data_IF_622152345965
#
_entry.id   IF_622152345965
#
_cell.length_a   1.000
_cell.length_b   1.000
_cell.length_c   1.000
_cell.angle_alpha   90.00
_cell.angle_beta   90.00
_cell.angle_gamma   90.00
#
_symmetry.space_group_name_H-M   'P 1'
#
loop_
_entity.id
_entity.type
_entity.pdbx_description
1 polymer ?
#
# COMPACT_ATOMS: atom_id res chain seq x y z
N UNK A 1 -25.72 11.11 4.79
CA UNK A 1 -25.26 11.20 3.54
C UNK A 1 -23.38 11.56 4.17
N UNK A 2 -23.19 12.20 4.69
CA UNK A 2 -21.48 12.82 4.72
C UNK A 2 -20.75 11.22 5.13
N UNK A 3 -21.53 10.65 6.23
CA UNK A 3 -21.16 9.18 6.66
C UNK A 3 -20.83 8.21 5.65
N UNK A 4 -21.83 7.95 4.32
CA UNK A 4 -21.45 7.11 4.01
C UNK A 4 -20.21 7.37 2.78
N UNK A 5 -20.17 8.52 2.87
CA UNK A 5 -18.92 8.92 1.70
C UNK A 5 -17.70 9.24 2.64
N UNK A 6 -17.49 8.92 4.14
CA UNK A 6 -16.70 8.20 4.57
C UNK A 6 -16.27 7.19 4.69
N UNK A 7 -17.21 6.10 4.45
CA UNK A 7 -17.03 4.92 4.48
C UNK A 7 -16.46 4.71 3.13
N UNK A 8 -17.16 5.67 2.25
CA UNK A 8 -16.66 4.87 0.90
C UNK A 8 -14.70 4.80 0.53
N UNK A 9 -14.55 6.28 1.19
CA UNK A 9 -13.37 6.79 1.12
C UNK A 9 -12.27 5.84 2.17
N UNK A 10 -12.96 4.80 2.96
CA UNK A 10 -11.95 3.95 3.55
C UNK A 10 -10.70 4.67 4.68
N UNK A 11 -10.98 5.47 5.59
CA UNK A 11 -10.12 6.15 6.29
C UNK A 11 -9.00 4.91 6.64
N UNK A 12 -9.59 3.73 7.00
CA UNK A 12 -8.51 2.76 7.60
C UNK A 12 -8.23 2.01 6.79
N UNK A 13 -7.87 2.41 5.59
CA UNK A 13 -7.09 1.86 4.86
C UNK A 13 -5.69 2.73 4.65
N UNK A 14 -5.92 4.03 4.80
CA UNK A 14 -4.88 5.62 5.28
C UNK A 14 -3.87 4.55 5.92
N UNK A 15 -3.71 3.83 6.94
CA UNK A 15 -2.94 3.10 7.81
C UNK A 15 -1.53 2.44 7.13
N UNK A 16 -1.74 2.09 5.69
CA UNK A 16 -0.90 1.34 4.92
C UNK A 16 0.42 2.89 4.48
N UNK A 17 -0.50 4.03 4.00
CA UNK A 17 0.59 5.20 3.91
C UNK A 17 1.45 5.79 4.71
N UNK A 18 1.05 5.28 6.18
CA UNK A 18 2.13 5.83 7.07
C UNK A 18 3.33 5.33 6.78
N UNK A 19 3.83 4.01 6.33
CA UNK A 19 5.02 4.07 5.35
C UNK A 19 5.75 5.51 4.70
N UNK A 20 4.83 6.46 4.06
CA UNK A 20 5.48 7.69 3.71
C UNK A 20 6.45 8.36 4.07
N UNK A 21 6.09 8.43 5.87
CA UNK A 21 6.99 8.55 7.49
C UNK A 21 8.22 7.74 7.15
N UNK A 22 8.55 7.11 6.69
CA UNK A 22 9.77 6.25 6.92
C UNK A 22 10.91 6.64 6.68
N UNK A 23 10.73 7.53 5.37
CA UNK A 23 12.14 8.87 5.11
C UNK A 23 12.20 9.42 5.96
N UNK A 24 11.03 10.41 6.76
CA UNK A 24 11.46 11.41 7.54
C UNK A 24 11.88 10.28 9.13
N UNK A 25 11.73 9.37 9.54
CA UNK A 25 12.02 8.48 10.55
C UNK A 25 13.92 8.19 10.73
N UNK A 26 14.02 7.37 9.72
CA UNK A 26 15.25 7.00 9.04
C UNK A 26 16.43 7.82 8.47
N UNK A 27 15.93 9.37 8.15
CA UNK A 27 17.05 10.52 7.94
C UNK A 27 16.78 11.39 9.22
N UNK A 28 16.69 11.01 10.44
CA UNK A 28 17.16 12.02 11.41
C UNK A 28 16.09 13.08 11.43
N UNK A 29 15.34 13.38 10.54
CA UNK A 29 14.60 14.53 10.01
C UNK A 29 13.33 15.03 10.55
N UNK A 30 12.97 13.93 11.48
CA UNK A 30 11.88 14.03 12.13
C UNK A 30 11.30 15.19 12.69
N UNK A 31 12.23 16.09 12.94
CA UNK A 31 12.42 17.51 13.94
C UNK A 31 12.12 18.64 13.43
N UNK A 32 12.33 18.42 12.21
CA UNK A 32 12.79 19.36 10.63
C UNK A 32 11.38 19.56 10.91
N UNK A 33 10.78 20.91 10.93
CA UNK A 33 9.49 21.60 10.47
C UNK A 33 9.19 21.38 9.18
N UNK A 34 9.84 21.58 8.23
CA UNK A 34 9.74 21.78 6.76
C UNK A 34 9.46 20.25 6.44
N UNK A 35 9.94 19.18 6.61
CA UNK A 35 10.23 18.29 6.19
C UNK A 35 9.02 17.46 7.00
N UNK A 36 8.70 17.05 8.00
CA UNK A 36 7.64 16.59 8.79
C UNK A 36 6.29 17.58 7.89
N UNK A 37 6.23 18.63 7.64
CA UNK A 37 4.76 19.40 7.02
C UNK A 37 5.10 18.72 5.39
N UNK A 38 5.88 18.46 4.81
CA UNK A 38 6.00 17.60 3.65
C UNK A 38 5.80 16.45 3.46
N UNK A 39 5.75 15.02 4.45
CA UNK A 39 5.67 13.91 4.39
C UNK A 39 4.33 14.35 4.98
N UNK A 40 3.72 15.26 6.33
CA UNK A 40 2.44 15.04 6.45
C UNK A 40 1.21 15.68 5.10
N UNK A 41 1.73 16.58 4.40
CA UNK A 41 1.16 16.55 3.07
C UNK A 41 1.09 15.35 2.14
N UNK A 42 2.39 14.76 1.91
CA UNK A 42 2.74 13.63 1.22
C UNK A 42 1.46 12.38 1.68
N UNK A 43 1.28 12.31 2.92
CA UNK A 43 0.25 11.61 3.58
C UNK A 43 -0.61 11.34 2.94
N UNK A 44 -1.45 12.95 2.88
CA UNK A 44 -3.08 13.61 2.94
C UNK A 44 -3.24 13.28 1.47
N UNK A 45 -2.33 13.42 0.48
CA UNK A 45 -2.35 13.49 -0.75
C UNK A 45 -2.51 11.90 -1.08
N UNK A 46 -1.59 11.22 -0.72
CA UNK A 46 -1.68 9.72 -1.19
C UNK A 46 -2.66 9.01 -0.71
N UNK A 47 -2.93 9.52 0.29
CA UNK A 47 -4.26 8.73 1.09
C UNK A 47 -5.92 8.94 0.15
N UNK A 48 -5.46 10.34 0.09
CA UNK A 48 -6.55 11.00 -1.19
C UNK A 48 -6.79 10.82 -2.48
N UNK A 49 -5.48 10.18 -3.01
CA UNK A 49 -5.30 9.49 -4.03
C UNK A 49 -6.12 7.89 -3.72
N UNK A 50 -5.60 7.33 -3.29
CA UNK A 50 -6.20 5.75 -3.08
C UNK A 50 -7.17 5.43 -2.76
N UNK A 51 -7.86 6.68 -1.37
CA UNK A 51 -9.82 6.75 -1.57
C UNK A 51 -10.02 6.92 -3.49
N UNK A 52 -9.94 7.78 -4.03
CA UNK A 52 -9.94 7.74 -4.93
C UNK A 52 -10.03 6.39 -5.84
N UNK A 53 -9.03 5.79 -5.92
CA UNK A 53 -8.88 4.60 -6.31
C UNK A 53 -9.86 3.52 -5.82
N UNK A 54 -10.25 3.65 -4.65
CA UNK A 54 -11.45 2.62 -4.19
C UNK A 54 -12.79 3.11 -4.49
N UNK A 55 -12.95 4.45 -4.57
CA UNK A 55 -14.36 4.83 -5.45
C UNK A 55 -14.33 4.33 -6.71
N UNK A 56 -13.15 4.58 -7.59
CA UNK A 56 -13.11 3.70 -8.81
C UNK A 56 -13.61 2.71 -9.19
N UNK A 57 -12.94 1.73 -8.18
CA UNK A 57 -12.90 0.04 -7.92
C UNK A 57 -14.30 -0.24 -7.40
N UNK A 58 -14.93 -0.05 -6.88
CA UNK A 58 -16.37 0.43 -6.30
C UNK A 58 -17.44 0.66 -6.78
N UNK A 59 -17.08 1.34 -7.97
CA UNK A 59 -17.86 1.98 -9.10
C UNK A 59 -18.48 0.94 -9.74
N UNK A 60 -16.81 0.46 -10.60
CA UNK A 60 -16.69 -1.12 -11.54
C UNK A 60 -17.45 -2.39 -10.69
N UNK A 61 -16.84 -2.27 -10.05
CA UNK A 61 -17.51 -3.66 -8.97
C UNK A 61 -19.14 -3.62 -9.05
N UNK A 62 -19.38 -2.34 -8.70
CA UNK A 62 -20.87 -2.19 -8.28
C UNK A 62 -21.60 -3.55 -8.09
N UNK A 63 -21.72 -3.83 -9.12
CA UNK A 63 -23.28 -4.88 -10.04
C UNK A 63 -22.30 -6.52 -9.20
N UNK A 64 -21.44 -6.54 -9.21
CA UNK A 64 -20.42 -7.99 -8.74
C UNK A 64 -20.85 -7.88 -7.13
N UNK A 65 -20.52 -7.08 -6.06
CA UNK A 65 -20.32 -6.48 -5.45
C UNK A 65 -21.94 -6.32 -4.39
N UNK A 66 -23.23 -5.89 -5.77
CA UNK A 66 -24.61 -6.07 -4.66
C UNK A 66 -25.26 -7.73 -4.50
N UNK A 67 -24.21 -8.80 -5.45
CA UNK A 67 -24.50 -10.16 -4.86
C UNK A 67 -23.78 -10.32 -4.05
N UNK A 68 -23.04 -9.98 -3.61
CA UNK A 68 -21.58 -10.87 -2.61
C UNK A 68 -22.07 -10.84 -1.25
N UNK A 69 -22.34 -11.61 -0.49
CA UNK A 69 -22.79 -11.96 0.84
C UNK A 69 -22.39 -10.72 1.96
N UNK A 70 -20.69 -10.41 1.87
CA UNK A 70 -20.09 -9.02 2.64
C UNK A 70 -20.07 -7.80 1.77
N UNK A 71 -19.74 -7.82 0.53
CA UNK A 71 -19.67 -6.48 -0.15
C UNK A 71 -21.02 -5.98 -0.52
N UNK A 72 -22.22 -6.53 -0.42
CA UNK A 72 -23.30 -5.41 -0.20
C UNK A 72 -23.78 -4.83 0.00
N UNK A 73 -22.95 -4.61 1.38
CA UNK A 73 -23.22 -3.50 2.20
C UNK A 73 -22.35 -2.50 2.12
N UNK A 74 -21.41 -2.15 1.04
CA UNK A 74 -20.63 -1.31 0.52
C UNK A 74 -21.92 0.00 0.29
N UNK A 75 -21.42 1.52 0.26
CA UNK A 75 -22.17 1.96 0.26
C UNK A 75 -22.61 2.26 -1.72
N UNK A 76 -21.82 2.34 -2.64
CA UNK A 76 -22.58 2.11 -3.87
C UNK A 76 -23.40 0.98 -4.34
N UNK A 77 -22.62 -0.61 -3.71
CA UNK A 77 -23.49 -1.42 -4.03
C UNK A 77 -24.87 -1.59 -3.40
N UNK A 78 -24.80 -1.00 -2.41
CA UNK A 78 -26.21 -1.17 -1.48
C UNK A 78 -27.11 0.16 -1.91
N UNK A 79 -26.60 0.51 -3.05
CA UNK A 79 -27.60 2.31 -3.36
C UNK A 79 -27.60 3.45 -2.41
N UNK A 80 -26.83 3.48 -1.27
CA UNK A 80 -26.83 4.32 -0.48
C UNK A 80 -26.07 5.82 -0.67
N UNK A 81 -25.26 5.73 -2.22
CA UNK A 81 -24.54 6.69 -2.71
C UNK A 81 -25.22 6.35 -4.05
N UNK A 82 -24.99 7.39 -4.78
CA UNK A 82 -25.46 7.58 -6.05
C UNK A 82 -24.28 7.40 -7.21
N UNK A 83 -24.29 5.96 -7.44
CA UNK A 83 -22.66 6.03 -7.96
C UNK A 83 -22.43 7.02 -9.59
N UNK A 84 -23.29 7.83 -9.92
CA UNK A 84 -23.11 8.92 -10.82
C UNK A 84 -22.18 9.62 -9.95
N UNK A 85 -22.68 10.36 -8.86
CA UNK A 85 -22.51 11.23 -8.15
C UNK A 85 -20.80 11.17 -7.28
N UNK A 86 -21.03 9.76 -7.14
CA UNK A 86 -19.42 9.52 -6.22
C UNK A 86 -18.21 9.59 -7.77
N UNK A 87 -18.47 8.87 -8.76
CA UNK A 87 -17.98 9.42 -9.94
C UNK A 87 -17.49 10.60 -10.28
N UNK A 88 -18.49 11.15 -10.04
CA UNK A 88 -18.14 12.54 -10.74
C UNK A 88 -17.29 13.45 -10.07
N UNK A 89 -17.45 13.22 -8.67
CA UNK A 89 -16.37 14.04 -7.16
C UNK A 89 -15.03 13.24 -7.84
N UNK A 90 -14.96 11.88 -7.83
CA UNK A 90 -13.56 11.63 -7.81
C UNK A 90 -13.15 11.88 -8.91
N UNK A 91 -13.67 12.23 -10.47
CA UNK A 91 -12.95 12.55 -11.76
C UNK A 91 -12.74 14.31 -11.33
N UNK A 92 -13.52 15.20 -10.63
CA UNK A 92 -12.68 16.54 -10.11
C UNK A 92 -11.73 16.52 -9.19
N UNK A 93 -11.69 15.66 -8.49
CA UNK A 93 -10.65 15.31 -7.41
C UNK A 93 -9.29 15.23 -7.87
N UNK A 94 -9.21 14.03 -8.79
CA UNK A 94 -8.14 13.14 -9.57
C UNK A 94 -7.13 14.67 -9.66
N UNK A 95 -7.92 15.24 -10.69
CA UNK A 95 -6.34 16.73 -11.09
C UNK A 95 -6.20 17.04 -10.25
N UNK A 96 -7.11 17.53 -9.81
CA UNK A 96 -6.63 18.75 -8.48
C UNK A 96 -5.55 18.17 -7.16
N UNK A 97 -6.05 17.11 -6.59
CA UNK A 97 -4.75 16.22 -6.12
C UNK A 97 -3.77 15.85 -6.83
N UNK A 98 -3.68 15.96 -8.48
CA UNK A 98 -2.48 15.57 -8.81
C UNK A 98 -1.40 16.81 -9.24
N UNK A 99 -2.05 17.90 -9.61
CA UNK A 99 -1.62 19.31 -9.72
C UNK A 99 -1.40 19.72 -8.34
N UNK A 100 -1.61 19.46 -7.13
CA UNK A 100 -1.14 19.96 -5.41
C UNK A 100 0.16 18.98 -5.35
N UNK A 101 0.10 17.72 -5.84
CA UNK A 101 1.25 16.86 -5.89
C UNK A 101 2.42 17.20 -6.63
N UNK A 102 2.39 17.91 -8.10
CA UNK A 102 2.97 18.21 -8.88
C UNK A 102 3.89 19.79 -8.02
N UNK A 103 3.30 20.41 -7.50
CA UNK A 103 3.44 21.77 -6.40
C UNK A 103 4.74 21.38 -5.26
N UNK A 104 4.28 20.20 -4.53
CA UNK A 104 5.07 19.53 -3.52
C UNK A 104 6.29 19.32 -3.67
N UNK A 105 6.15 18.34 -4.65
CA UNK A 105 7.69 18.00 -5.90
C UNK A 105 7.25 17.15 -7.04
N UNK A 106 8.34 17.61 -7.89
CA UNK A 106 8.03 16.93 -9.28
C UNK A 106 7.75 15.20 -9.46
N UNK A 107 8.82 15.04 -8.68
CA UNK A 107 8.99 13.62 -8.64
C UNK A 107 7.93 12.55 -7.90
N UNK A 108 7.35 13.32 -7.09
CA UNK A 108 6.12 12.65 -5.78
C UNK A 108 5.27 12.66 -7.11
N UNK A 109 5.14 13.75 -7.69
CA UNK A 109 3.96 13.25 -8.77
C UNK A 109 3.72 12.39 -9.72
N UNK A 110 5.11 11.92 -9.91
CA UNK A 110 5.38 11.10 -11.01
C UNK A 110 5.06 9.65 -10.03
N UNK A 111 5.51 9.67 -8.78
CA UNK A 111 5.04 8.20 -8.45
C UNK A 111 3.56 8.22 -8.09
N UNK A 112 2.91 9.22 -7.88
CA UNK A 112 1.29 9.38 -7.28
C UNK A 112 0.76 8.98 -8.63
N UNK A 113 1.18 9.44 -9.70
CA UNK A 113 0.51 9.36 -11.05
C UNK A 113 0.64 8.03 -11.53
N UNK A 114 1.45 7.60 -11.07
CA UNK A 114 2.12 6.19 -11.37
C UNK A 114 1.12 5.02 -10.34
N UNK A 115 1.65 5.19 -9.56
CA UNK A 115 0.67 4.27 -8.06
C UNK A 115 -0.90 4.46 -8.82
N UNK A 116 -1.28 5.51 -9.24
CA UNK A 116 -2.88 5.69 -9.77
C UNK A 116 -3.46 4.93 -10.92
N UNK A 117 -2.20 5.26 -12.00
CA UNK A 117 -2.63 4.26 -13.35
C UNK A 117 -1.83 2.64 -12.68
N UNK A 118 -1.35 2.35 -12.07
CA UNK A 118 -0.98 1.30 -11.87
C UNK A 118 -2.22 -0.02 -11.09
N UNK A 119 -2.51 1.03 -10.15
CA UNK A 119 -3.89 0.45 -9.34
C UNK A 119 -5.06 0.08 -10.05
N UNK A 120 -5.49 1.25 -11.13
CA UNK A 120 -6.16 0.71 -12.26
C UNK A 120 -5.83 -0.56 -12.96
N UNK A 121 -4.83 -1.25 -13.87
CA UNK A 121 -3.91 -1.90 -14.27
C UNK A 121 -4.45 -3.06 -13.36
N UNK A 122 -4.10 -3.06 -11.75
CA UNK A 122 -3.93 -4.01 -11.27
C UNK A 122 -5.47 -4.33 -11.04
N UNK A 123 -6.06 -3.55 -10.58
CA UNK A 123 -7.66 -3.38 -10.43
C UNK A 123 -8.26 -4.72 -11.73
N UNK A 124 -7.89 -4.08 -12.97
CA UNK A 124 -8.79 -4.86 -13.88
C UNK A 124 -8.09 -6.37 -14.61
N UNK A 125 -6.85 -6.70 -14.71
CA UNK A 125 -5.66 -7.47 -14.87
C UNK A 125 -5.21 -8.30 -13.84
N UNK A 126 -4.45 -7.88 -13.15
CA UNK A 126 -3.47 -8.14 -12.05
C UNK A 126 -3.63 -8.91 -11.12
N UNK A 127 -4.83 -8.56 -10.49
CA UNK A 127 -5.66 -9.09 -9.42
C UNK A 127 -5.76 -10.36 -9.63
N UNK A 128 -6.34 -10.62 -10.74
CA UNK A 128 -6.19 -12.26 -11.24
C UNK A 128 -5.67 -13.16 -11.32
N UNK A 129 -3.70 -12.76 -12.15
CA UNK A 129 -2.70 -13.57 -12.49
C UNK A 129 -2.36 -13.61 -10.75
N UNK A 130 -1.89 -15.54 -10.53
CA UNK A 130 -1.11 -15.77 -9.28
C UNK A 130 0.28 -14.84 -9.60
N UNK A 131 0.56 -14.62 -7.98
CA UNK A 131 1.97 -14.06 -7.92
C UNK A 131 1.81 -12.67 -8.16
N UNK A 132 1.35 -12.26 -9.43
CA UNK A 132 1.30 -10.60 -9.46
C UNK A 132 0.14 -9.98 -8.56
N UNK A 133 -0.68 -10.23 -8.59
CA UNK A 133 -2.00 -9.97 -7.38
C UNK A 133 -1.26 -9.62 -6.02
N UNK A 134 0.24 -10.29 -5.74
CA UNK A 134 0.63 -10.39 -4.11
C UNK A 134 1.96 -8.88 -4.02
N UNK A 135 2.59 -9.40 -5.79
CA UNK A 135 3.93 -8.32 -6.03
C UNK A 135 3.39 -7.10 -6.59
N UNK A 136 2.20 -6.73 -6.86
CA UNK A 136 1.27 -5.74 -7.31
C UNK A 136 1.13 -5.13 -5.97
N UNK A 137 0.83 -5.61 -4.94
CA UNK A 137 0.21 -4.95 -3.75
C UNK A 137 1.70 -4.34 -2.89
N UNK A 138 2.88 -5.43 -3.10
CA UNK A 138 4.07 -4.97 -2.50
C UNK A 138 4.84 -3.74 -3.30
N UNK A 139 4.64 -3.74 -4.69
CA UNK A 139 5.63 -2.59 -4.81
C UNK A 139 4.29 -1.39 -4.88
N UNK A 140 3.16 -1.36 -4.51
CA UNK A 140 2.30 -0.06 -3.52
C UNK A 140 2.39 0.31 -2.66
N UNK A 141 3.57 -0.91 -1.58
CA UNK A 141 4.05 -0.63 -0.36
C UNK A 141 5.73 0.55 -1.35
N UNK A 142 6.53 -0.10 -2.04
CA UNK A 142 8.23 0.74 -2.62
C UNK A 142 7.65 2.08 -2.84
N UNK A 143 6.47 2.11 -3.85
CA UNK A 143 6.16 3.52 -4.12
C UNK A 143 5.57 4.34 -3.26
N UNK A 144 5.32 3.94 -2.13
CA UNK A 144 5.18 5.03 -0.98
C UNK A 144 6.20 5.38 0.00
N UNK A 145 6.83 4.46 0.13
CA UNK A 145 7.98 4.43 0.15
C UNK A 145 9.36 5.27 0.06
N UNK A 146 9.44 5.10 -1.20
CA UNK A 146 10.25 5.72 -2.10
C UNK A 146 9.54 7.63 -2.19
N UNK A 147 8.04 7.73 -2.33
CA UNK A 147 7.08 8.90 -2.34
C UNK A 147 7.65 9.76 -0.75
N UNK A 148 7.84 9.04 -0.17
CA UNK A 148 7.74 9.38 1.33
C UNK A 148 9.58 10.06 1.56
N UNK A 149 10.38 9.37 0.84
CA UNK A 149 12.31 9.84 0.73
C UNK A 149 11.84 11.10 0.29
N UNK A 150 11.27 10.91 -1.72
CA UNK A 150 11.41 12.24 -2.27
C UNK A 150 11.13 13.70 -1.71
N UNK A 151 10.07 13.70 -1.08
CA UNK A 151 9.03 14.77 -0.19
C UNK A 151 10.15 15.30 1.01
N UNK A 152 10.73 14.38 1.49
CA UNK A 152 11.96 14.68 2.52
C UNK A 152 13.54 14.97 2.01
N UNK A 153 13.84 14.87 0.75
CA UNK A 153 14.63 15.05 -0.10
C UNK A 153 15.76 14.14 0.53
N UNK A 154 15.23 12.89 0.47
CA UNK A 154 16.39 12.30 1.35
C UNK A 154 16.50 10.33 0.24
N UNK A 155 18.23 10.08 0.09
CA UNK A 155 18.08 8.46 -0.66
C UNK A 155 17.74 8.04 0.38
N UNK A 156 16.64 6.80 0.09
CA UNK A 156 16.47 5.67 0.71
C UNK A 156 17.44 4.82 0.44
N UNK A 157 17.81 4.09 1.64
CA UNK A 157 18.57 2.69 1.68
C UNK A 157 18.16 1.65 0.70
N UNK A 158 19.10 1.18 -0.06
CA UNK A 158 18.41 0.03 -0.77
C UNK A 158 17.94 -1.63 -0.54
N UNK A 159 18.85 -1.29 0.85
CA UNK A 159 18.38 -2.54 1.90
C UNK A 159 17.29 -2.40 2.65
N UNK A 160 16.79 -1.28 3.11
CA UNK A 160 15.30 -0.92 3.58
C UNK A 160 14.11 -0.79 2.35
N UNK A 161 14.58 -0.84 1.29
CA UNK A 161 13.59 -0.76 0.06
C UNK A 161 13.37 -2.20 0.04
N UNK A 162 14.57 -3.24 0.04
CA UNK A 162 14.65 -4.72 -0.32
C UNK A 162 13.93 -5.12 1.06
N UNK A 163 13.65 -4.84 2.10
CA UNK A 163 13.07 -5.10 3.81
C UNK A 163 11.86 -5.36 3.29
N UNK A 164 11.22 -3.80 2.67
CA UNK A 164 9.79 -3.42 2.62
C UNK A 164 9.17 -4.45 1.77
N UNK A 165 10.19 -4.50 0.48
CA UNK A 165 9.62 -5.06 -0.58
C UNK A 165 9.18 -6.78 0.07
N UNK A 166 9.70 -7.45 0.82
CA UNK A 166 9.87 -8.69 1.18
C UNK A 166 9.00 -9.10 2.56
N UNK A 167 8.79 -7.40 2.84
CA UNK A 167 7.81 -7.94 4.29
C UNK A 167 6.42 -8.01 4.04
N UNK A 168 6.72 -7.11 2.84
CA UNK A 168 4.83 -6.86 2.09
C UNK A 168 4.82 -7.69 1.22
N UNK A 169 5.48 -8.80 0.79
CA UNK A 169 5.24 -9.70 0.03
C UNK A 169 5.01 -10.88 1.11
N UNK A 170 5.53 -10.96 1.97
CA UNK A 170 5.22 -12.26 2.96
C UNK A 170 3.80 -11.55 3.75
N UNK A 171 3.33 -10.38 4.06
CA UNK A 171 2.46 -10.50 4.68
C UNK A 171 1.04 -10.55 3.48
N UNK A 172 1.54 -10.56 2.35
CA UNK A 172 0.84 -10.43 1.13
C UNK A 172 0.09 -11.63 1.23
N UNK A 173 1.32 -12.96 0.75
CA UNK A 173 1.06 -14.27 0.95
C UNK A 173 0.78 -14.77 2.19
N UNK A 174 1.11 -14.46 3.17
CA UNK A 174 -0.16 -14.53 4.64
C UNK A 174 -1.40 -14.49 4.47
N UNK A 175 -1.57 -13.20 3.99
CA UNK A 175 -3.18 -13.12 3.77
C UNK A 175 -3.83 -13.81 3.04
N UNK A 176 -3.08 -14.62 1.91
CA UNK A 176 -3.86 -15.46 1.21
C UNK A 176 -3.82 -16.56 1.83
N UNK A 177 -2.99 -17.15 2.24
CA UNK A 177 -2.56 -18.64 3.27
C UNK A 177 -3.87 -18.65 4.09
N UNK A 178 -4.25 -17.51 5.00
CA UNK A 178 -5.41 -17.15 5.48
C UNK A 178 -6.65 -17.10 4.91
N UNK A 179 -6.82 -16.64 3.82
CA UNK A 179 -8.04 -16.45 2.87
C UNK A 179 -7.99 -18.38 2.69
N UNK A 180 -7.21 -19.13 2.02
CA UNK A 180 -7.28 -20.51 1.35
C UNK A 180 -7.84 -21.25 2.58
N UNK A 181 -7.07 -21.19 4.00
CA UNK A 181 -7.64 -21.84 5.32
C UNK A 181 -9.36 -21.39 5.20
N UNK A 182 -9.60 -20.27 5.25
CA UNK A 182 -11.06 -20.34 5.48
C UNK A 182 -12.13 -20.54 4.38
N UNK A 183 -11.54 -21.03 3.17
CA UNK A 183 -12.12 -21.61 1.56
C UNK A 183 -12.44 -22.94 2.40
N UNK A 184 -11.84 -23.89 2.77
CA UNK A 184 -12.05 -24.97 3.38
C UNK A 184 -12.90 -25.26 4.41
N UNK A 185 -13.39 -23.99 4.71
CA UNK A 185 -14.39 -24.13 5.77
C UNK A 185 -15.69 -23.16 5.81
N UNK A 186 -15.98 -22.81 4.23
CA UNK A 186 -17.25 -22.27 3.62
C UNK A 186 -17.05 -22.57 2.34
N UNK A 187 -18.35 -23.75 2.17
CA UNK A 187 -18.19 -23.41 0.78
C UNK A 187 -19.06 -22.27 -0.12
N UNK A 188 -18.34 -21.48 -0.99
CA UNK A 188 -18.68 -20.59 -2.31
C UNK A 188 -19.06 -19.80 -2.07
N UNK A 189 -17.74 -19.03 -2.35
CA UNK A 189 -17.62 -17.16 -2.73
C UNK A 189 -16.66 -16.05 -2.74
N UNK A 190 -15.01 -16.73 -2.97
CA UNK A 190 -14.35 -16.11 -3.17
C UNK A 190 -13.86 -16.09 -4.47
N UNK A 191 -12.32 -15.35 -4.33
CA UNK A 191 -11.82 -15.50 -5.38
C UNK A 191 -11.12 -16.40 -6.51
N UNK A 192 -11.46 -16.57 -8.05
CA UNK A 192 -11.25 -17.49 -8.52
C UNK A 192 -9.65 -17.93 -8.24
N UNK A 193 -9.04 -16.89 -8.69
CA UNK A 193 -7.30 -17.11 -7.72
C UNK A 193 -6.54 -17.99 -6.79
N UNK A 194 -7.83 -17.84 -6.14
CA UNK A 194 -7.53 -18.91 -4.69
C UNK A 194 -7.00 -19.86 -4.81
N UNK A 195 -8.05 -20.92 -6.08
CA UNK A 195 -8.15 -21.57 -6.16
C UNK A 195 -7.08 -22.53 -6.82
N UNK A 196 -6.03 -21.24 -7.52
CA UNK A 196 -4.79 -21.35 -8.43
C UNK A 196 -3.55 -21.67 -7.13
N UNK A 197 -3.73 -21.26 -5.74
CA UNK A 197 -2.71 -20.95 -4.93
C UNK A 197 -2.81 -22.61 -4.26
N UNK A 198 -1.46 -23.32 -3.65
CA UNK A 198 -1.37 -24.35 -2.90
C UNK A 198 -1.09 -23.97 -1.41
N UNK A 199 -1.33 -24.97 -0.75
CA UNK A 199 -1.07 -24.28 0.81
C UNK A 199 0.49 -24.39 0.86
N UNK A 200 0.93 -25.35 0.10
CA UNK A 200 2.55 -25.73 0.74
C UNK A 200 3.59 -24.82 -0.18
N UNK A 201 2.68 -24.73 -1.38
CA UNK A 201 3.22 -22.64 -1.97
C UNK A 201 3.59 -21.80 -1.24
N UNK A 202 2.30 -21.33 -0.88
CA UNK A 202 2.29 -20.33 0.20
C UNK A 202 2.97 -20.49 1.54
N UNK A 203 3.69 -21.57 1.96
CA UNK A 203 4.26 -21.56 2.97
C UNK A 203 5.61 -21.96 2.70
N UNK A 204 5.91 -22.43 1.57
CA UNK A 204 7.29 -22.02 0.98
C UNK A 204 7.54 -20.19 1.32
N UNK A 205 6.66 -20.17 -0.01
CA UNK A 205 6.75 -18.28 0.20
C UNK A 205 7.09 -17.24 1.11
N UNK A 206 6.11 -17.93 1.74
CA UNK A 206 5.98 -17.29 3.71
C UNK A 206 7.36 -17.24 3.80
N UNK A 207 8.10 -18.80 3.98
CA UNK A 207 9.42 -19.28 4.38
C UNK A 207 10.56 -18.18 3.79
N UNK A 208 10.68 -18.30 2.43
CA UNK A 208 11.65 -17.41 1.70
C UNK A 208 11.16 -15.77 1.85
N UNK A 209 10.47 -15.00 1.81
CA UNK A 209 9.93 -13.76 2.14
C UNK A 209 9.97 -13.32 3.91
N UNK A 210 9.94 -13.70 4.60
CA UNK A 210 10.19 -13.67 6.30
C UNK A 210 12.08 -14.21 6.02
N UNK A 211 12.38 -15.08 5.62
CA UNK A 211 13.59 -15.08 5.78
C UNK A 211 14.56 -13.83 5.10
N UNK A 212 14.26 -13.81 3.99
CA UNK A 212 14.56 -12.30 3.21
C UNK A 212 14.67 -10.82 3.67
N UNK A 213 13.14 -10.84 4.33
CA UNK A 213 12.70 -9.79 5.71
C UNK A 213 13.83 -9.41 6.55
N UNK A 214 14.39 -10.55 7.12
CA UNK A 214 15.32 -11.00 8.63
C UNK A 214 16.97 -10.74 7.55
N UNK A 215 16.92 -10.75 6.69
CA UNK A 215 18.64 -10.39 6.13
C UNK A 215 18.84 -9.36 5.42
N UNK A 216 17.69 -8.88 4.58
CA UNK A 216 17.93 -7.84 4.26
C UNK A 216 17.55 -6.17 5.14
N UNK A 217 17.15 -6.50 6.47
CA UNK A 217 17.15 -5.80 8.00
C UNK A 217 18.48 -5.90 8.08
N UNK A 218 19.03 -6.94 8.42
CA UNK A 218 20.19 -7.24 8.73
C UNK A 218 21.08 -6.38 8.01
N UNK A 219 21.42 -6.62 7.17
CA UNK A 219 22.11 -5.74 5.67
C UNK A 219 21.55 -4.31 5.54
N UNK A 220 20.75 -4.22 5.92
CA UNK A 220 20.43 -2.43 6.43
C UNK A 220 21.22 -2.37 8.02
N UNK A 221 20.78 -2.73 8.85
CA UNK A 221 22.07 -2.62 9.84
C UNK A 221 23.10 -2.12 10.16
N UNK A 222 23.88 -2.85 9.62
CA UNK A 222 25.42 -3.48 9.21
C UNK A 222 25.52 -2.22 7.89
N UNK A 223 25.08 -1.82 7.38
CA UNK A 223 25.18 -0.81 5.84
C UNK A 223 25.92 0.25 6.54
N UNK A 224 27.38 0.47 6.00
CA UNK A 224 27.93 1.73 5.79
C UNK A 224 27.27 3.32 6.17
N UNK A 225 26.32 3.50 4.88
CA UNK A 225 25.52 4.08 4.74
C UNK A 225 24.69 4.73 5.66
N UNK A 226 23.98 3.53 6.54
CA UNK A 226 23.05 3.44 7.30
C UNK A 226 23.94 4.16 8.78
N UNK A 227 25.20 3.15 8.75
CA UNK A 227 26.04 3.80 10.37
C UNK A 227 25.95 5.16 10.13
N UNK A 228 26.56 5.81 9.17
CA UNK A 228 26.78 7.30 9.09
C UNK A 228 25.31 8.14 9.04
N UNK A 229 24.76 7.72 8.18
CA UNK A 229 23.09 8.62 8.03
C UNK A 229 22.73 8.51 9.72
N UNK A 230 22.70 7.73 10.58
CA UNK A 230 21.96 6.78 11.60
C UNK A 230 23.21 7.72 12.71
N UNK A 231 24.23 7.68 12.17
CA UNK A 231 25.37 8.20 13.40
C UNK A 231 25.67 7.15 14.79
N UNK A 232 25.24 6.17 14.18
CA UNK A 232 25.53 4.81 15.30
C UNK A 232 26.22 3.32 14.85
N UNK A 233 26.82 2.67 14.82
CA UNK A 233 27.10 1.57 14.52
C UNK A 233 26.43 0.42 15.43
N UNK A 234 25.23 0.77 16.73
CA UNK A 234 25.03 -0.08 17.18
C UNK A 234 23.71 -0.32 16.83
N UNK A 235 23.03 0.11 15.34
CA UNK A 235 21.62 -0.20 15.22
C UNK A 235 21.42 -1.56 15.66
N UNK A 236 22.45 -2.99 14.88
CA UNK A 236 22.26 -4.45 14.87
C UNK A 236 21.74 -4.92 15.99
N UNK A 237 21.71 -4.46 17.46
CA UNK A 237 21.44 -4.33 18.37
C UNK A 237 19.71 -4.60 18.52
N UNK A 238 19.02 -3.96 17.33
CA UNK A 238 17.45 -4.07 17.31
C UNK A 238 17.28 -5.19 16.75
N UNK A 239 18.27 -5.58 16.05
CA UNK A 239 18.03 -7.32 15.34
C UNK A 239 17.07 -7.75 16.51
N UNK A 240 16.92 -8.55 17.42
CA UNK A 240 16.54 -9.75 18.37
C UNK A 240 15.76 -8.95 18.70
N UNK A 241 15.04 -7.66 18.44
CA UNK A 241 13.74 -7.04 18.85
C UNK A 241 12.76 -6.93 17.82
N UNK A 242 13.00 -6.87 16.12
CA UNK A 242 12.73 -7.01 15.34
C UNK A 242 12.55 -8.15 14.46
N UNK A 243 13.23 -9.10 14.79
CA UNK A 243 13.24 -10.62 14.44
C UNK A 243 12.47 -11.38 15.78
#
# INVERSE_FOLDING_TARGET
MVYYYMILMRPRQWLKNIIIFAGLLFSKKFFETEAFINSLIAFFLFSFIASCQYVVNDYLDRKEDAVHPEKMHRPLASGKIEPGIALSITIILIPILIVVSYRLNPFFFFLVSFYFLFNLLYSKYLKHMVILDVMSISLGFIIRAIAGAVVVGVNFSNWLLLCTFMLSLFWGFSKRRGELILLHSSAGTHRKILQEYSPGFLDLMMGITGSMTIMSYVMYTLSPDTMHNLGTDKLFFTIPVVV
#
